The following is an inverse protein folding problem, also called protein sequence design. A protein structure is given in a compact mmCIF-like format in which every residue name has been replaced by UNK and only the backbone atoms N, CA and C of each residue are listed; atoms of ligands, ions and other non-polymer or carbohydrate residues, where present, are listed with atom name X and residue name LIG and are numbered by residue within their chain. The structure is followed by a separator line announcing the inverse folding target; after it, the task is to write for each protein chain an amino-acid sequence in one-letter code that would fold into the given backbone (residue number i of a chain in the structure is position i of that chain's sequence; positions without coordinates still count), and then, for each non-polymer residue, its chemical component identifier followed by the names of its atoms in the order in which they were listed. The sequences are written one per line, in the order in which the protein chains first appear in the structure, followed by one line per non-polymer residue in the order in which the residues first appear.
data_IF_544861296420
#
_entry.id   IF_544861296420
#
_cell.length_a   1.000
_cell.length_b   1.000
_cell.length_c   1.000
_cell.angle_alpha   90.00
_cell.angle_beta   90.00
_cell.angle_gamma   90.00
#
_symmetry.space_group_name_H-M   'P 1'
#
loop_
_entity.id
_entity.type
_entity.pdbx_description
1 polymer ?
#
# COMPACT_ATOMS: atom_id res chain seq x y z
N UNK A 1 -2.40 0.86 10.20
CA UNK A 1 -3.16 1.23 10.03
C UNK A 1 -4.60 0.19 9.24
N UNK A 2 -5.53 -0.44 9.36
CA UNK A 2 -6.31 -1.61 8.55
C UNK A 2 -6.28 -0.95 7.47
N UNK A 3 -5.99 -1.68 5.54
CA UNK A 3 -6.11 -1.16 4.72
C UNK A 3 -7.66 -0.69 4.65
N UNK A 4 -8.94 -1.46 4.98
CA UNK A 4 -10.30 -0.94 4.87
C UNK A 4 -10.30 0.08 5.29
N UNK A 5 -10.08 0.57 6.61
CA UNK A 5 -9.96 1.99 6.82
C UNK A 5 -8.99 3.01 5.81
N UNK A 6 -8.20 2.51 5.31
CA UNK A 6 -7.19 3.05 4.32
C UNK A 6 -8.29 3.63 3.14
N UNK A 7 -8.54 2.66 2.35
CA UNK A 7 -9.47 2.20 1.84
C UNK A 7 -10.91 3.66 1.62
N UNK A 8 -11.58 3.80 2.73
CA UNK A 8 -12.79 4.35 2.89
C UNK A 8 -12.19 5.88 3.11
N UNK A 9 -11.12 5.94 3.86
CA UNK A 9 -10.85 7.34 3.39
C UNK A 9 -10.53 8.01 2.64
N UNK A 10 -9.40 7.06 1.83
CA UNK A 10 -9.28 7.26 0.29
C UNK A 10 -10.48 8.06 -0.41
N UNK A 11 -11.88 6.90 -0.86
CA UNK A 11 -12.84 6.67 -1.09
C UNK A 11 -13.61 7.86 -0.98
N UNK A 12 -13.75 8.37 0.15
CA UNK A 12 -14.49 9.82 1.24
C UNK A 12 -13.99 10.85 0.67
N UNK A 13 -12.72 11.26 -0.32
CA UNK A 13 -11.82 11.70 -0.46
C UNK A 13 -11.17 12.41 0.86
N UNK A 14 -11.03 11.99 2.19
CA UNK A 14 -10.08 12.55 3.14
C UNK A 14 -8.62 12.73 2.93
N UNK A 15 -8.24 11.16 2.78
CA UNK A 15 -6.62 11.49 1.97
C UNK A 15 -6.41 13.14 1.41
N UNK A 16 -7.42 13.06 0.07
CA UNK A 16 -6.90 14.22 -0.10
C UNK A 16 -7.34 15.64 0.50
N UNK A 17 -8.43 15.91 1.62
CA UNK A 17 -8.58 16.62 1.84
C UNK A 17 -7.25 16.45 2.86
N UNK A 18 -6.82 15.80 4.05
CA UNK A 18 -5.15 15.83 4.87
C UNK A 18 -3.87 16.53 3.73
N UNK A 19 -3.93 15.42 2.62
CA UNK A 19 -3.05 16.27 2.15
C UNK A 19 -2.92 17.46 1.50
N UNK A 20 -3.72 17.96 1.27
CA UNK A 20 -3.61 19.54 0.95
C UNK A 20 -4.09 20.55 2.58
N UNK A 21 -4.24 19.97 3.33
CA UNK A 21 -3.79 20.38 4.54
C UNK A 21 -2.34 20.41 5.25
N UNK A 22 -1.54 19.33 4.73
CA UNK A 22 -0.10 19.40 5.02
C UNK A 22 -0.46 18.44 6.17
N UNK A 23 -1.58 17.40 6.72
CA UNK A 23 -1.21 16.84 7.53
C UNK A 23 -0.87 15.02 7.40
N UNK A 24 -0.50 14.93 5.62
CA UNK A 24 -0.11 13.85 5.15
C UNK A 24 0.64 14.25 4.39
N UNK A 25 1.65 13.46 3.61
CA UNK A 25 2.42 13.38 2.72
C UNK A 25 2.24 12.19 1.22
N UNK A 26 2.69 12.55 -0.14
CA UNK A 26 2.21 11.38 -1.06
C UNK A 26 2.48 10.40 -1.23
N UNK A 27 3.50 9.88 -0.09
CA UNK A 27 3.54 8.52 0.82
C UNK A 27 2.59 7.77 1.09
N UNK A 28 1.17 8.12 1.79
CA UNK A 28 0.15 7.23 1.94
C UNK A 28 -0.54 6.90 0.83
N UNK A 29 -0.49 7.41 -0.72
CA UNK A 29 -1.10 7.15 -1.58
C UNK A 29 -0.46 5.99 -2.02
N UNK A 30 1.17 6.44 -2.23
CA UNK A 30 2.06 5.61 -2.87
C UNK A 30 2.08 3.99 -2.26
N UNK A 31 2.27 3.92 -1.06
CA UNK A 31 1.75 2.76 -0.15
C UNK A 31 0.78 1.95 -0.17
N UNK A 32 -0.41 2.45 -0.29
CA UNK A 32 -1.56 1.99 -0.55
C UNK A 32 -1.33 0.96 -1.86
N UNK A 33 -1.32 2.40 -3.48
CA UNK A 33 -1.29 1.55 -4.09
C UNK A 33 -0.33 0.22 -4.41
N UNK A 34 1.06 0.19 -3.54
CA UNK A 34 1.80 -0.82 -3.89
C UNK A 34 1.22 -2.15 -2.53
N UNK A 35 0.41 -1.76 -1.75
CA UNK A 35 -0.26 -2.79 -0.75
C UNK A 35 -1.24 -3.18 -1.26
N UNK A 36 -2.21 -2.79 -2.50
CA UNK A 36 -3.48 -3.08 -3.50
C UNK A 36 -3.02 -4.02 -4.39
N UNK A 37 -1.98 -3.04 -5.18
CA UNK A 37 -1.20 -4.04 -6.08
C UNK A 37 -0.58 -5.57 -6.22
N UNK A 38 0.23 -5.70 -4.88
CA UNK A 38 0.71 -6.62 -4.36
C UNK A 38 0.12 -7.96 -3.84
N UNK A 39 -1.41 -7.71 -3.32
CA UNK A 39 -2.39 -8.30 -2.50
C UNK A 39 -3.67 -9.24 -4.20
N UNK A 40 -3.37 -7.96 -5.17
CA UNK A 40 -4.12 -7.90 -6.43
C UNK A 40 -3.37 -9.27 -7.20
N UNK A 41 -1.76 -9.51 -7.18
CA UNK A 41 -1.06 -10.08 -8.34
C UNK A 41 -1.44 -11.56 -7.09
N UNK A 42 -1.16 -11.63 -5.67
CA UNK A 42 -1.54 -12.77 -5.09
C UNK A 42 -2.96 -13.57 -5.34
N UNK A 43 -3.67 -12.73 -5.16
CA UNK A 43 -4.80 -13.40 -5.59
C UNK A 43 -4.75 -13.65 -6.94
N UNK A 44 -4.92 -12.88 -8.30
CA UNK A 44 -5.09 -13.14 -9.17
C UNK A 44 -4.03 -14.13 -10.10
N UNK A 45 -3.14 -14.36 -9.91
CA UNK A 45 -1.75 -14.93 -10.69
C UNK A 45 -1.37 -16.62 -9.69
N UNK A 46 -2.33 -16.41 -8.08
CA UNK A 46 -1.61 -17.38 -7.19
C UNK A 46 0.14 -17.11 -6.64
N UNK A 47 0.83 -16.51 -7.21
CA UNK A 47 2.24 -15.99 -6.55
C UNK A 47 2.51 -15.75 -5.15
N UNK A 48 3.37 -16.24 -5.08
CA UNK A 48 3.83 -16.15 -3.44
C UNK A 48 4.11 -14.60 -3.01
N UNK A 49 3.34 -14.28 -1.57
CA UNK A 49 4.15 -12.83 -1.42
C UNK A 49 5.35 -12.15 -1.96
N UNK A 50 6.53 -13.18 -1.57
CA UNK A 50 8.19 -12.86 -2.18
C UNK A 50 8.11 -12.40 -3.45
N UNK A 51 7.50 -13.58 -4.53
CA UNK A 51 7.29 -12.92 -5.73
C UNK A 51 6.90 -11.44 -5.89
N UNK A 52 5.38 -11.52 -5.77
CA UNK A 52 4.80 -10.39 -5.46
C UNK A 52 6.02 -8.80 -5.44
N UNK A 53 6.72 -9.07 -4.06
CA UNK A 53 7.61 -8.46 -3.73
C UNK A 53 8.52 -7.86 -4.57
N UNK A 54 8.71 -8.44 -5.08
CA UNK A 54 10.20 -8.58 -6.51
C UNK A 54 9.69 -8.23 -7.53
N UNK A 55 8.49 -8.14 -7.66
CA UNK A 55 8.02 -7.87 -8.94
C UNK A 55 7.04 -6.25 -8.40
N UNK A 56 7.09 -5.70 -7.49
CA UNK A 56 6.43 -4.77 -7.30
C UNK A 56 7.58 -3.95 -6.80
N UNK A 57 9.01 -4.08 -6.96
CA UNK A 57 9.82 -3.38 -7.18
C UNK A 57 10.51 -2.57 -8.41
N UNK A 58 10.15 -3.86 -9.21
CA UNK A 58 10.28 -3.02 -10.69
C UNK A 58 9.00 -2.41 -11.14
N UNK A 59 8.18 -2.73 -10.63
CA UNK A 59 7.12 -2.08 -11.08
C UNK A 59 6.67 -0.78 -10.51
N UNK A 60 7.04 -0.02 -9.42
CA UNK A 60 7.04 1.14 -8.55
C UNK A 60 8.43 1.64 -8.26
N UNK A 61 9.60 1.04 -9.06
CA UNK A 61 10.56 1.64 -8.88
C UNK A 61 10.81 2.25 -7.74
N UNK A 62 11.19 1.15 -6.57
CA UNK A 62 11.40 1.16 -5.16
C UNK A 62 12.30 0.00 -4.88
N UNK A 63 13.13 0.23 -3.64
CA UNK A 63 13.94 -0.72 -3.05
C UNK A 63 12.81 -1.67 -2.48
N UNK A 64 12.96 -3.53 -2.02
CA UNK A 64 12.36 -4.12 -1.88
C UNK A 64 12.20 -4.08 -0.38
N UNK A 65 12.70 -3.20 0.68
CA UNK A 65 12.40 -2.78 1.91
C UNK A 65 10.89 -1.85 2.06
N UNK A 66 11.27 -0.78 0.73
CA UNK A 66 10.28 0.08 0.84
C UNK A 66 8.70 -0.65 0.33
N UNK A 67 9.08 -1.66 -0.32
CA UNK A 67 7.97 -2.49 -0.84
C UNK A 67 7.14 -3.31 0.74
N UNK A 68 8.22 -3.44 1.12
CA UNK A 68 7.68 -4.08 2.64
C UNK A 68 7.48 -3.43 3.33
N UNK A 69 7.85 -1.77 3.87
CA UNK A 69 7.26 -1.04 4.63
C UNK A 69 5.95 -0.77 4.22
N UNK A 70 5.21 -0.59 2.92
CA UNK A 70 3.99 -0.07 2.31
C UNK A 70 3.15 -1.42 2.95
N UNK A 71 3.54 -2.88 2.50
CA UNK A 71 2.87 -3.96 2.81
C UNK A 71 2.54 -3.76 4.55
N UNK A 72 3.57 -3.77 5.37
CA UNK A 72 3.09 -3.48 7.02
C UNK A 72 2.50 -2.40 7.16
N UNK A 73 2.67 -1.24 6.53
CA UNK A 73 1.83 0.05 7.07
C UNK A 73 0.38 -0.50 6.93
N UNK A 74 -0.25 -1.22 6.49
CA UNK A 74 -1.63 -2.11 6.00
C UNK A 74 -1.99 -2.52 6.44
N UNK A 75 -1.19 -3.96 7.15
CA UNK A 75 -1.16 -5.32 7.46
C UNK A 75 -1.43 -5.68 8.80
N UNK A 76 -2.23 -4.53 9.63
CA UNK A 76 -2.52 -4.91 11.07
C UNK A 76 -2.68 -6.09 11.89
N UNK A 77 -1.73 -6.74 11.95
CA UNK A 77 -2.07 -7.63 13.55
C UNK A 77 -1.68 -6.38 14.57
N UNK A 78 -2.70 -5.93 14.94
CA UNK A 78 -2.51 -5.66 16.69
C UNK A 78 -1.62 -6.61 17.43
N UNK A 79 -1.17 -6.87 17.61
CA UNK A 79 -0.31 -7.29 19.02
C UNK A 79 -1.60 -7.42 19.50
#
# INVERSE_FOLDING_TARGET
MDIQIANTLFDEGIFSAMYKAGFITTKVFVYREIYLWVNAQQQTRGINKNQAVLEAEIKFNKDERTIWRALNCFSEKAA
#
